data_IF_779947471551
#
_entry.id   IF_779947471551
#
_cell.length_a   1.000
_cell.length_b   1.000
_cell.length_c   1.000
_cell.angle_alpha   90.00
_cell.angle_beta   90.00
_cell.angle_gamma   90.00
#
_symmetry.space_group_name_H-M   'P 1'
#
loop_
_entity.id
_entity.type
_entity.pdbx_description
1 polymer ?
#
# COMPACT_ATOMS: atom_id res chain seq x y z
N UNK A 1 -23.74 80.74 5.03
CA UNK A 1 -23.77 80.52 6.32
C UNK A 1 -23.35 79.19 6.66
N UNK A 2 -22.07 78.55 7.04
CA UNK A 2 -21.34 77.05 6.83
C UNK A 2 -21.96 77.12 8.77
N UNK A 3 -22.08 75.49 8.87
CA UNK A 3 -21.77 74.99 10.13
C UNK A 3 -22.57 73.77 9.38
N UNK A 4 -21.28 72.42 9.57
CA UNK A 4 -20.62 71.65 10.91
C UNK A 4 -20.88 70.62 10.95
N UNK A 5 -20.52 69.56 9.70
CA UNK A 5 -20.85 68.04 9.87
C UNK A 5 -20.11 67.61 11.39
N UNK A 6 -20.47 66.84 12.15
CA UNK A 6 -20.42 65.94 13.50
C UNK A 6 -20.11 64.96 13.20
N UNK A 7 -18.64 64.49 13.15
CA UNK A 7 -18.42 62.89 13.02
C UNK A 7 -18.19 62.25 14.75
N UNK A 8 -19.15 61.45 14.89
CA UNK A 8 -18.87 60.58 16.13
C UNK A 8 -17.43 59.78 16.65
N UNK A 9 -16.37 60.05 17.16
CA UNK A 9 -15.32 59.72 17.77
C UNK A 9 -15.34 58.49 18.39
N UNK A 10 -14.76 57.14 17.65
CA UNK A 10 -14.46 56.21 18.44
C UNK A 10 -13.91 56.11 19.89
N UNK A 11 -14.67 55.60 21.06
CA UNK A 11 -13.64 55.17 22.38
C UNK A 11 -12.56 54.36 21.92
N UNK A 12 -11.55 54.00 22.24
CA UNK A 12 -11.08 53.33 22.42
C UNK A 12 -11.08 52.14 23.56
N UNK A 13 -10.49 50.80 23.31
CA UNK A 13 -11.69 49.85 24.73
C UNK A 13 -10.29 49.89 25.91
N UNK A 14 -10.61 50.30 26.96
CA UNK A 14 -9.47 50.29 28.47
C UNK A 14 -9.92 48.72 28.65
N UNK A 15 -8.36 47.95 28.63
CA UNK A 15 -8.36 46.48 29.15
C UNK A 15 -7.93 46.81 30.46
N UNK A 16 -8.57 46.53 31.38
CA UNK A 16 -8.85 46.44 32.80
C UNK A 16 -7.71 45.31 33.02
N UNK A 17 -6.74 45.77 33.67
CA UNK A 17 -5.45 44.60 34.44
C UNK A 17 -6.06 43.76 35.05
N UNK A 18 -6.11 42.80 34.85
CA UNK A 18 -6.79 41.46 36.21
C UNK A 18 -5.48 41.57 37.02
N UNK A 19 -5.62 41.73 38.64
CA UNK A 19 -4.29 41.35 39.70
C UNK A 19 -4.40 40.22 39.54
N UNK A 20 -3.06 40.00 40.23
CA UNK A 20 -1.98 39.18 40.47
C UNK A 20 -2.56 37.87 41.58
N UNK A 21 -3.80 37.53 41.34
CA UNK A 21 -4.49 36.07 42.56
C UNK A 21 -5.19 35.32 41.83
N UNK A 22 -4.78 34.61 41.06
CA UNK A 22 -5.53 33.70 39.81
C UNK A 22 -4.58 32.61 39.68
N UNK A 23 -3.63 32.72 40.52
CA UNK A 23 -2.83 30.94 40.29
C UNK A 23 -2.69 30.15 41.42
N UNK A 24 -3.77 29.61 41.58
CA UNK A 24 -3.90 28.69 42.85
C UNK A 24 -4.56 27.10 41.86
N UNK A 25 -4.75 26.99 40.65
CA UNK A 25 -4.81 25.40 40.19
C UNK A 25 -4.52 25.16 38.51
N UNK A 26 -3.12 25.03 38.57
CA UNK A 26 -2.09 24.52 37.76
C UNK A 26 -1.17 23.76 38.11
N UNK A 27 -1.59 22.10 37.93
CA UNK A 27 -0.98 21.44 37.84
C UNK A 27 0.43 21.54 37.47
N UNK A 28 1.63 21.44 38.04
CA UNK A 28 2.90 21.17 37.66
C UNK A 28 3.81 20.41 36.34
N UNK A 29 4.44 21.42 35.54
CA UNK A 29 4.80 20.05 34.27
C UNK A 29 6.73 20.06 35.23
N UNK A 30 7.22 18.85 34.86
CA UNK A 30 8.59 18.75 34.86
C UNK A 30 9.54 19.32 34.29
N UNK A 31 10.47 20.16 35.46
CA UNK A 31 11.56 21.39 34.18
C UNK A 31 12.67 20.55 33.37
N UNK A 32 12.98 20.58 32.16
CA UNK A 32 13.60 20.82 31.78
C UNK A 32 15.18 20.87 32.30
N UNK A 33 16.30 20.11 31.90
CA UNK A 33 17.39 20.47 32.55
C UNK A 33 18.83 21.64 31.57
N UNK A 34 19.28 21.97 32.01
CA UNK A 34 20.63 23.42 31.78
C UNK A 34 21.01 22.81 30.25
N UNK A 35 21.73 23.66 29.27
CA UNK A 35 23.06 23.30 28.52
C UNK A 35 24.30 23.71 29.29
N UNK A 36 25.58 22.22 28.95
CA UNK A 36 26.79 22.55 29.67
C UNK A 36 27.59 23.07 27.77
N UNK A 37 28.53 24.44 29.32
CA UNK A 37 29.14 24.69 27.84
C UNK A 37 30.63 24.38 27.95
N UNK A 38 31.05 25.02 26.39
CA UNK A 38 32.87 24.35 25.51
C UNK A 38 33.70 25.10 26.88
N UNK A 39 35.05 23.64 26.63
CA UNK A 39 36.37 24.07 26.09
C UNK A 39 36.80 22.62 26.32
N UNK A 40 37.93 23.19 25.17
CA UNK A 40 39.57 22.65 24.72
C UNK A 40 39.99 20.79 24.75
N UNK A 41 40.52 20.95 23.46
CA UNK A 41 41.67 20.60 22.78
C UNK A 41 42.13 18.67 22.94
N UNK A 42 43.33 18.60 22.04
CA UNK A 42 43.85 17.53 21.46
C UNK A 42 43.37 15.79 21.49
N UNK A 43 43.40 15.73 20.13
CA UNK A 43 44.15 14.70 19.07
C UNK A 43 43.64 12.97 19.76
N UNK A 44 43.54 11.95 18.89
CA UNK A 44 44.06 11.60 17.46
C UNK A 44 43.11 10.53 16.65
N UNK A 45 42.92 10.97 15.55
CA UNK A 45 41.96 9.98 14.52
C UNK A 45 42.40 9.13 14.04
N UNK A 46 41.83 7.74 14.17
CA UNK A 46 42.18 6.29 13.49
C UNK A 46 40.81 5.67 13.68
N UNK A 47 39.99 5.76 12.65
CA UNK A 47 38.39 5.33 11.72
C UNK A 47 38.67 3.81 12.54
N UNK A 48 37.39 3.77 12.89
CA UNK A 48 36.74 2.36 12.80
C UNK A 48 35.01 2.90 12.84
N UNK A 49 34.31 2.07 11.84
CA UNK A 49 33.30 2.66 11.42
C UNK A 49 31.63 1.85 12.49
N UNK A 50 31.17 2.39 13.42
CA UNK A 50 30.49 1.75 14.53
C UNK A 50 30.62 3.07 15.68
N UNK A 51 30.20 3.75 16.16
CA UNK A 51 30.17 5.29 17.23
C UNK A 51 29.36 4.60 18.38
N UNK A 52 30.44 3.78 19.07
CA UNK A 52 29.84 3.14 20.33
C UNK A 52 30.87 2.81 21.34
N UNK A 53 32.00 4.04 21.92
CA UNK A 53 32.77 3.81 22.94
C UNK A 53 32.40 3.08 24.16
N UNK A 54 32.67 1.78 24.66
CA UNK A 54 32.43 1.11 25.81
C UNK A 54 33.66 1.21 26.52
N UNK A 55 34.10 2.11 27.63
CA UNK A 55 35.23 2.26 28.53
C UNK A 55 35.03 0.74 29.47
N UNK A 56 35.57 -0.36 29.24
CA UNK A 56 35.78 -1.27 30.30
C UNK A 56 36.71 -1.15 31.33
N UNK A 57 36.78 -1.20 32.02
CA UNK A 57 37.81 -0.79 33.38
C UNK A 57 37.45 -2.46 33.86
N UNK A 58 39.12 -2.91 33.87
CA UNK A 58 39.64 -4.07 34.16
C UNK A 58 39.61 -4.31 35.94
N UNK A 59 38.86 -5.16 36.53
CA UNK A 59 39.19 -4.79 37.97
C UNK A 59 39.34 -6.74 38.00
N UNK A 60 40.51 -7.61 38.20
CA UNK A 60 41.26 -8.75 38.63
C UNK A 60 40.37 -8.88 39.42
N UNK A 61 39.54 -10.08 39.70
CA UNK A 61 38.83 -11.00 40.89
C UNK A 61 38.60 -12.27 40.66
N UNK A 62 39.09 -12.67 41.84
CA UNK A 62 39.24 -14.15 41.33
C UNK A 62 37.87 -15.14 41.05
N UNK A 63 38.30 -16.03 40.19
CA UNK A 63 37.32 -17.25 39.70
C UNK A 63 36.98 -17.94 40.79
N UNK A 64 35.52 -18.21 41.36
CA UNK A 64 34.94 -18.82 42.35
C UNK A 64 33.53 -19.43 41.80
N UNK A 65 33.94 -20.89 41.19
CA UNK A 65 32.78 -21.51 40.55
C UNK A 65 31.49 -21.73 41.17
N UNK A 66 30.48 -21.01 40.71
CA UNK A 66 29.04 -21.37 40.95
C UNK A 66 28.44 -21.55 40.08
N UNK A 67 27.65 -22.79 39.54
CA UNK A 67 26.35 -22.98 38.43
C UNK A 67 25.06 -22.22 38.68
N UNK A 68 25.05 -20.66 38.20
CA UNK A 68 24.01 -20.46 38.08
C UNK A 68 24.26 -19.46 36.72
N UNK A 69 23.34 -19.90 35.65
CA UNK A 69 23.62 -19.46 34.72
C UNK A 69 23.28 -18.12 34.21
N UNK A 70 24.27 -17.28 34.46
CA UNK A 70 23.50 -15.78 34.34
C UNK A 70 23.64 -15.54 33.07
N UNK A 71 22.51 -14.89 33.00
CA UNK A 71 21.64 -14.56 31.77
C UNK A 71 22.70 -12.99 31.07
N UNK A 72 23.77 -13.19 30.47
CA UNK A 72 24.76 -12.39 29.95
C UNK A 72 23.70 -11.69 28.84
N UNK A 73 23.05 -10.73 29.24
CA UNK A 73 22.55 -9.88 28.31
C UNK A 73 23.16 -9.38 26.91
N UNK A 74 22.87 -10.28 26.19
CA UNK A 74 22.98 -10.34 24.78
C UNK A 74 21.14 -9.96 24.29
N UNK A 75 20.89 -8.56 24.28
CA UNK A 75 19.87 -8.05 23.78
C UNK A 75 20.37 -8.79 21.96
N UNK A 76 20.47 -9.86 21.65
CA UNK A 76 20.07 -10.66 20.44
C UNK A 76 18.58 -9.67 19.85
N UNK A 77 18.27 -9.47 18.75
CA UNK A 77 17.28 -8.86 18.12
C UNK A 77 16.09 -10.14 17.90
N UNK A 78 16.02 -11.29 18.74
CA UNK A 78 15.08 -12.18 18.93
C UNK A 78 13.58 -11.65 18.14
N UNK A 79 13.64 -12.51 17.00
CA UNK A 79 12.33 -12.36 16.47
C UNK A 79 10.87 -12.59 17.18
N UNK A 80 9.95 -11.40 17.83
CA UNK A 80 8.90 -11.33 18.91
C UNK A 80 8.12 -13.33 18.25
N UNK A 81 8.37 -14.17 19.68
CA UNK A 81 7.73 -15.18 19.39
C UNK A 81 6.20 -14.60 19.88
N UNK A 82 5.26 -14.80 19.23
CA UNK A 82 3.87 -14.60 19.65
C UNK A 82 3.06 -16.44 19.95
N UNK A 83 3.43 -16.22 21.25
CA UNK A 83 2.67 -17.23 21.86
C UNK A 83 1.10 -17.00 21.81
N UNK A 84 0.05 -18.20 21.23
CA UNK A 84 -1.10 -18.17 21.10
C UNK A 84 -1.51 -18.52 22.37
N UNK A 85 -2.79 -17.93 22.50
CA UNK A 85 -3.84 -18.22 23.96
C UNK A 85 -4.61 -19.59 22.99
N UNK A 86 -4.49 -20.98 23.63
CA UNK A 86 -5.21 -21.94 23.09
C UNK A 86 -6.79 -22.41 24.14
N UNK A 87 -6.97 -21.50 24.95
CA UNK A 87 -7.74 -21.78 25.58
C UNK A 87 -9.48 -21.00 24.80
N UNK A 88 -9.15 -20.41 23.55
CA UNK A 88 -10.39 -19.65 23.12
C UNK A 88 -11.20 -20.68 22.41
N UNK A 89 -12.23 -20.58 22.48
CA UNK A 89 -12.80 -21.56 21.89
C UNK A 89 -12.93 -20.90 20.08
N UNK A 90 -13.06 -21.52 19.22
CA UNK A 90 -13.67 -21.51 17.86
C UNK A 90 -14.81 -20.68 18.09
N UNK A 91 -15.05 -19.86 17.76
CA UNK A 91 -16.54 -19.43 17.55
C UNK A 91 -16.83 -19.19 16.13
N UNK A 92 -17.60 -20.17 15.80
CA UNK A 92 -18.57 -19.83 14.43
C UNK A 92 -18.72 -18.35 14.18
N UNK A 93 -18.01 -17.87 13.03
CA UNK A 93 -18.18 -15.97 12.95
C UNK A 93 -19.23 -16.25 12.08
N UNK A 94 -20.64 -16.29 12.78
CA UNK A 94 -22.25 -16.16 12.26
C UNK A 94 -21.87 -14.82 11.84
N UNK A 95 -21.51 -14.14 10.53
CA UNK A 95 -21.17 -12.96 10.21
C UNK A 95 -22.83 -12.34 9.96
N UNK A 96 -24.00 -13.26 9.73
CA UNK A 96 -25.72 -12.65 9.29
C UNK A 96 -26.07 -11.25 10.30
N UNK A 97 -25.90 -11.45 11.50
CA UNK A 97 -26.01 -10.37 12.37
C UNK A 97 -25.20 -8.84 12.33
N UNK A 98 -23.86 -9.14 11.78
CA UNK A 98 -23.17 -7.79 12.22
C UNK A 98 -23.33 -6.71 11.58
N UNK A 99 -23.38 -6.19 12.21
CA UNK A 99 -23.70 -4.65 12.49
C UNK A 99 -22.49 -4.10 11.89
N UNK A 100 -22.80 -2.44 11.32
CA UNK A 100 -21.94 -1.87 10.60
C UNK A 100 -22.45 -0.02 11.51
N UNK A 101 -21.84 -0.16 12.22
CA UNK A 101 -21.73 1.00 13.65
C UNK A 101 -20.94 2.05 12.79
N UNK A 102 -21.16 3.11 12.19
CA UNK A 102 -20.14 4.13 11.81
C UNK A 102 -20.07 5.23 12.65
N UNK A 103 -21.52 5.78 13.75
CA UNK A 103 -21.51 6.92 14.43
C UNK A 103 -21.86 6.08 15.70
N UNK A 104 -20.80 7.14 16.48
CA UNK A 104 -21.01 6.74 18.29
C UNK A 104 -21.93 6.22 18.88
N UNK A 105 -23.18 6.71 18.42
CA UNK A 105 -24.19 6.84 19.55
C UNK A 105 -24.67 6.23 20.21
N UNK A 106 -24.57 4.34 19.63
CA UNK A 106 -24.99 3.22 20.22
C UNK A 106 -23.85 2.85 21.28
N UNK A 107 -22.50 3.06 21.04
CA UNK A 107 -21.63 2.98 21.57
C UNK A 107 -21.48 3.03 23.51
N UNK A 108 -20.96 2.17 24.03
CA UNK A 108 -21.36 1.87 25.65
C UNK A 108 -20.90 3.19 25.88
N UNK A 109 -19.59 4.03 25.74
CA UNK A 109 -19.50 5.17 26.30
C UNK A 109 -19.62 6.45 25.45
N UNK A 110 -20.49 6.27 24.65
CA UNK A 110 -21.28 7.93 24.09
C UNK A 110 -22.47 8.58 24.99
N UNK A 111 -22.33 9.68 25.96
CA UNK A 111 -22.95 9.89 26.54
C UNK A 111 -24.23 10.35 25.70
N UNK A 112 -25.25 9.58 24.95
CA UNK A 112 -25.91 9.96 24.08
C UNK A 112 -27.59 10.73 24.86
N UNK A 113 -27.49 12.15 24.75
CA UNK A 113 -28.44 12.72 25.32
C UNK A 113 -29.64 11.85 25.38
N UNK A 114 -29.99 10.25 24.92
CA UNK A 114 -31.33 9.75 25.05
C UNK A 114 -30.99 8.18 25.50
N UNK A 115 -29.57 8.46 25.67
CA UNK A 115 -29.33 7.46 27.36
C UNK A 115 -29.40 8.15 28.57
N UNK A 116 -28.69 9.45 28.65
CA UNK A 116 -28.58 9.89 29.97
C UNK A 116 -30.45 10.79 30.31
N UNK A 117 -31.14 11.32 29.47
CA UNK A 117 -32.08 12.09 29.69
C UNK A 117 -33.25 10.52 29.86
N UNK A 118 -32.83 9.94 29.42
CA UNK A 118 -34.32 8.73 28.95
C UNK A 118 -35.20 9.45 28.07
N UNK A 119 -36.24 8.84 27.30
CA UNK A 119 -37.45 8.84 26.91
C UNK A 119 -38.53 8.94 27.26
N UNK A 120 -38.50 9.45 28.77
CA UNK A 120 -39.39 9.80 29.76
C UNK A 120 -39.64 11.31 30.16
N UNK A 121 -38.92 12.36 29.78
CA UNK A 121 -39.71 13.63 30.02
C UNK A 121 -39.57 14.14 28.68
N UNK A 122 -40.79 13.50 28.02
CA UNK A 122 -41.34 15.22 27.50
C UNK A 122 -41.57 16.03 27.97
N UNK A 123 -40.38 17.36 27.27
CA UNK A 123 -40.72 18.68 28.07
C UNK A 123 -42.45 18.81 27.43
N UNK A 124 -42.82 19.43 28.77
CA UNK A 124 -44.54 19.94 28.40
C UNK A 124 -44.27 21.05 27.68
N UNK A 125 -44.76 20.90 26.40
CA UNK A 125 -44.92 21.84 25.48
C UNK A 125 -45.65 23.33 26.04
N UNK A 126 -46.20 23.55 26.44
CA UNK A 126 -46.97 24.59 27.65
C UNK A 126 -46.30 25.31 28.53
N UNK A 127 -45.31 25.01 28.95
CA UNK A 127 -44.67 25.83 30.10
C UNK A 127 -43.97 27.11 29.64
N UNK A 128 -44.35 27.98 30.68
CA UNK A 128 -44.31 29.91 30.10
C UNK A 128 -42.31 29.75 30.05
N UNK A 129 -41.82 30.56 29.70
CA UNK A 129 -40.49 30.26 29.74
C UNK A 129 -39.87 31.24 30.65
N UNK A 130 -39.54 30.48 31.81
CA UNK A 130 -38.71 30.26 33.04
C UNK A 130 -36.82 31.39 32.82
N UNK A 131 -37.16 31.72 31.69
CA UNK A 131 -35.76 32.74 31.57
C UNK A 131 -34.56 31.73 31.73
N UNK A 132 -34.45 30.68 31.87
CA UNK A 132 -33.30 29.47 32.43
C UNK A 132 -33.08 29.23 30.95
N UNK A 133 -31.72 29.43 30.80
CA UNK A 133 -31.57 28.88 29.76
C UNK A 133 -31.15 27.36 29.75
N UNK A 134 -31.77 26.94 28.79
CA UNK A 134 -31.50 24.88 28.71
C UNK A 134 -30.47 24.76 27.32
N UNK A 135 -30.40 25.34 26.89
CA UNK A 135 -28.89 25.10 25.77
C UNK A 135 -29.61 25.51 24.68
N UNK A 136 -28.77 25.39 23.38
CA UNK A 136 -28.50 25.84 22.45
C UNK A 136 -30.14 24.92 21.57
N UNK A 137 -30.30 24.16 22.23
CA UNK A 137 -31.34 22.80 21.34
C UNK A 137 -32.51 22.77 21.86
N UNK A 138 -32.67 23.77 23.01
CA UNK A 138 -34.00 24.23 23.75
C UNK A 138 -34.51 25.21 23.88
N UNK A 139 -34.05 25.75 22.52
CA UNK A 139 -34.49 27.56 22.33
C UNK A 139 -36.37 27.50 21.97
N UNK A 140 -37.00 28.42 22.47
CA UNK A 140 -38.21 28.59 22.00
C UNK A 140 -38.35 28.45 20.49
N UNK A 141 -39.22 27.73 19.55
CA UNK A 141 -39.42 28.27 18.10
C UNK A 141 -40.90 28.55 18.14
N UNK A 142 -40.99 29.74 18.35
CA UNK A 142 -42.18 30.55 17.70
C UNK A 142 -43.16 30.15 16.39
N UNK A 143 -42.79 29.15 15.23
CA UNK A 143 -42.82 28.74 14.12
C UNK A 143 -44.36 27.77 14.63
N UNK A 144 -45.28 27.67 13.81
CA UNK A 144 -46.21 26.90 14.13
C UNK A 144 -46.00 26.09 13.05
N UNK A 145 -45.83 24.65 13.72
CA UNK A 145 -45.96 23.53 12.89
C UNK A 145 -47.12 23.04 11.99
N UNK A 146 -46.94 22.53 11.05
CA UNK A 146 -48.27 21.76 10.42
C UNK A 146 -48.97 20.51 10.99
N UNK A 147 -49.79 20.43 11.96
CA UNK A 147 -50.66 19.07 12.71
C UNK A 147 -50.59 17.70 11.68
N UNK A 148 -50.41 18.34 10.16
CA UNK A 148 -50.73 16.72 9.41
C UNK A 148 -49.53 16.55 8.76
N UNK A 149 -48.16 17.50 8.79
CA UNK A 149 -47.47 16.69 8.09
C UNK A 149 -46.41 16.03 8.67
N UNK A 150 -45.91 14.74 8.19
CA UNK A 150 -45.19 13.46 8.67
C UNK A 150 -44.23 14.49 9.23
N UNK A 151 -43.77 13.50 10.90
CA UNK A 151 -42.59 14.21 11.37
C UNK A 151 -41.52 13.01 10.94
N UNK A 152 -40.80 14.20 9.78
CA UNK A 152 -39.83 14.05 8.79
C UNK A 152 -38.45 14.60 10.17
N UNK A 153 -37.41 13.67 10.40
CA UNK A 153 -36.36 14.23 11.04
C UNK A 153 -35.56 15.06 9.97
N UNK A 154 -35.20 16.38 10.51
CA UNK A 154 -34.12 17.53 10.09
C UNK A 154 -33.31 17.29 10.67
N UNK A 155 -31.97 17.12 9.61
CA UNK A 155 -30.58 16.90 10.29
C UNK A 155 -29.92 15.68 9.59
N UNK A 156 -28.69 15.30 10.23
CA UNK A 156 -27.93 13.87 9.93
C UNK A 156 -28.81 12.42 9.70
N UNK A 157 -29.43 12.23 8.98
CA UNK A 157 -30.16 10.72 9.57
C UNK A 157 -29.33 9.58 9.76
N UNK A 158 -29.43 8.60 10.62
CA UNK A 158 -29.22 7.76 11.09
C UNK A 158 -28.64 6.68 9.67
N UNK A 159 -27.92 6.44 9.95
CA UNK A 159 -27.97 5.10 8.50
C UNK A 159 -28.29 3.71 9.06
N UNK A 160 -28.91 2.77 8.29
CA UNK A 160 -29.16 1.45 8.86
C UNK A 160 -27.95 0.52 8.53
N UNK A 161 -28.01 -0.61 10.65
CA UNK A 161 -27.12 -0.85 10.63
C UNK A 161 -26.97 -2.10 10.54
N UNK A 162 -27.96 -2.61 9.55
CA UNK A 162 -28.07 -3.56 9.26
C UNK A 162 -27.84 -4.10 7.42
N UNK A 163 -27.50 -3.21 7.11
CA UNK A 163 -27.44 -3.05 5.32
C UNK A 163 -26.06 -2.75 5.45
N UNK A 164 -25.44 -3.72 4.28
CA UNK A 164 -24.07 -3.53 3.27
C UNK A 164 -24.10 -2.85 2.52
N UNK A 165 -23.70 -1.65 2.41
CA UNK A 165 -23.77 -0.79 0.93
C UNK A 165 -22.58 -1.43 0.27
N UNK A 166 -22.99 -1.87 -1.46
CA UNK A 166 -21.99 -2.45 -2.01
C UNK A 166 -21.38 -1.75 -2.84
N UNK A 167 -19.68 -1.28 -2.59
CA UNK A 167 -19.05 -0.58 -2.45
C UNK A 167 -18.40 -0.69 -4.31
N UNK A 168 -18.60 -0.37 -5.09
CA UNK A 168 -18.60 -0.02 -6.76
C UNK A 168 -17.21 0.82 -6.80
N UNK A 169 -16.12 0.46 -7.80
CA UNK A 169 -15.17 1.48 -7.95
C UNK A 169 -15.62 2.00 -9.44
N UNK A 170 -15.43 3.30 -9.65
CA UNK A 170 -15.67 3.82 -11.10
C UNK A 170 -14.45 4.12 -11.38
N UNK A 171 -14.06 3.68 -12.42
CA UNK A 171 -12.71 3.74 -12.97
C UNK A 171 -12.31 4.95 -14.15
N UNK A 172 -13.66 5.30 -14.62
CA UNK A 172 -13.86 6.61 -15.65
C UNK A 172 -13.56 7.72 -15.08
N UNK A 173 -12.28 8.37 -15.62
CA UNK A 173 -12.26 10.05 -15.31
C UNK A 173 -12.92 10.57 -15.87
N UNK A 174 -14.31 11.56 -15.44
CA UNK A 174 -14.55 12.92 -16.12
C UNK A 174 -13.59 13.72 -16.65
N UNK A 175 -12.40 13.65 -16.92
CA UNK A 175 -11.20 14.77 -17.73
C UNK A 175 -11.31 15.07 -18.78
N UNK A 176 -11.53 16.10 -19.45
CA UNK A 176 -11.45 16.64 -20.53
C UNK A 176 -10.25 16.32 -21.53
N UNK A 177 -10.46 15.36 -22.29
CA UNK A 177 -9.78 14.78 -23.00
C UNK A 177 -8.72 16.41 -24.33
N UNK A 178 -9.47 16.98 -24.72
CA UNK A 178 -8.64 18.23 -25.38
C UNK A 178 -7.84 18.94 -24.65
N UNK A 179 -8.31 19.32 -23.55
CA UNK A 179 -8.12 20.46 -22.47
C UNK A 179 -6.86 19.50 -21.92
N UNK A 180 -6.61 18.18 -21.68
CA UNK A 180 -5.79 17.31 -21.27
C UNK A 180 -4.74 17.25 -22.06
N UNK A 181 -5.03 16.65 -23.56
CA UNK A 181 -4.04 17.03 -24.53
C UNK A 181 -2.95 18.57 -24.35
N UNK A 182 -4.30 19.45 -25.66
CA UNK A 182 -3.80 20.44 -26.32
C UNK A 182 -3.73 21.17 -24.72
N UNK A 183 -4.36 21.80 -24.01
CA UNK A 183 -4.31 22.85 -23.33
C UNK A 183 -5.77 23.56 -23.40
N UNK A 184 -6.14 23.34 -24.69
CA UNK A 184 -7.66 23.98 -25.50
C UNK A 184 -8.41 22.95 -25.40
N UNK A 185 -9.59 23.71 -24.68
CA UNK A 185 -10.61 23.09 -24.67
C UNK A 185 -12.01 23.97 -25.74
N UNK A 186 -12.24 23.55 -26.68
CA UNK A 186 -13.16 23.99 -27.99
C UNK A 186 -14.09 24.89 -27.31
N UNK A 187 -15.08 24.26 -25.74
CA UNK A 187 -15.72 24.29 -25.28
C UNK A 187 -15.57 25.18 -24.12
N UNK A 188 -14.21 25.57 -23.57
CA UNK A 188 -14.21 26.51 -22.63
C UNK A 188 -14.68 25.95 -21.46
N UNK A 189 -15.29 27.14 -20.45
CA UNK A 189 -15.77 27.21 -19.29
C UNK A 189 -17.15 26.34 -19.42
N UNK A 190 -17.76 26.08 -20.46
CA UNK A 190 -18.95 25.08 -20.28
C UNK A 190 -19.01 23.93 -20.77
N UNK A 191 -17.42 23.13 -20.74
CA UNK A 191 -17.16 21.97 -20.95
C UNK A 191 -17.62 21.26 -19.27
N UNK A 192 -18.58 20.21 -19.56
CA UNK A 192 -18.96 19.24 -18.55
C UNK A 192 -17.60 18.62 -18.20
N UNK A 193 -16.57 18.49 -18.34
CA UNK A 193 -15.56 17.12 -18.21
C UNK A 193 -14.40 18.30 -17.33
N UNK A 194 -13.74 17.69 -16.90
CA UNK A 194 -12.70 18.47 -15.77
C UNK A 194 -11.65 19.07 -16.46
N UNK A 195 -11.37 20.19 -16.22
CA UNK A 195 -9.84 20.97 -17.47
C UNK A 195 -8.83 20.47 -16.05
N UNK A 196 -8.66 19.21 -15.96
CA UNK A 196 -6.86 19.16 -15.57
C UNK A 196 -5.98 18.62 -16.15
N UNK A 197 -4.87 19.09 -16.30
CA UNK A 197 -3.87 18.39 -17.14
C UNK A 197 -2.94 17.30 -16.30
N UNK A 198 -2.75 16.93 -15.42
CA UNK A 198 -2.32 16.21 -14.17
C UNK A 198 -2.49 14.46 -14.88
N UNK A 199 -1.22 14.57 -15.21
CA UNK A 199 -0.77 12.70 -15.64
C UNK A 199 -0.73 11.72 -14.42
N UNK A 200 -2.07 11.79 -13.84
CA UNK A 200 -1.80 10.45 -12.47
C UNK A 200 -2.35 9.09 -12.86
N UNK A 201 -1.11 7.87 -12.69
CA UNK A 201 -1.57 6.55 -13.24
C UNK A 201 -2.89 6.12 -12.28
N UNK A 202 -3.76 5.65 -13.07
CA UNK A 202 -5.15 4.95 -12.69
C UNK A 202 -4.59 4.25 -11.51
N UNK A 203 -5.38 3.70 -10.15
CA UNK A 203 -5.41 2.75 -9.62
C UNK A 203 -5.22 1.04 -10.59
N UNK A 204 -5.94 0.61 -11.50
CA UNK A 204 -5.88 -0.39 -11.69
C UNK A 204 -4.43 -0.23 -13.35
N UNK A 205 -3.69 0.81 -13.15
CA UNK A 205 -2.07 0.62 -13.46
C UNK A 205 -0.96 0.24 -12.85
N UNK A 206 -1.14 1.16 -11.49
CA UNK A 206 -0.78 0.81 -10.38
C UNK A 206 -0.46 -0.55 -9.62
N UNK A 207 -2.12 -1.18 -9.80
CA UNK A 207 -2.21 -2.90 -9.57
C UNK A 207 -1.61 -3.24 -10.29
N UNK A 208 -1.46 -3.64 -11.54
CA UNK A 208 -0.78 -3.97 -12.65
C UNK A 208 1.02 -4.07 -12.75
N UNK A 209 1.05 -3.06 -12.42
CA UNK A 209 2.66 -2.48 -12.15
C UNK A 209 3.01 -3.03 -11.00
N UNK A 210 2.26 -3.09 -9.82
CA UNK A 210 2.69 -4.12 -8.50
C UNK A 210 2.13 -5.44 -8.76
N UNK A 211 1.74 -5.77 -9.47
CA UNK A 211 1.57 -7.86 -9.68
C UNK A 211 2.60 -7.93 -10.69
N UNK A 212 3.10 -6.76 -11.66
CA UNK A 212 4.25 -7.32 -12.83
C UNK A 212 5.73 -7.28 -11.82
N UNK A 213 5.88 -6.35 -10.94
CA UNK A 213 7.01 -6.56 -9.82
C UNK A 213 7.02 -7.29 -9.02
N UNK A 214 5.89 -8.08 -8.36
CA UNK A 214 5.75 -8.98 -7.46
C UNK A 214 5.79 -9.82 -7.82
N UNK A 215 5.20 -10.67 -9.71
CA UNK A 215 5.27 -11.79 -10.17
C UNK A 215 6.86 -12.43 -10.37
N UNK A 216 8.17 -11.41 -10.48
CA UNK A 216 9.11 -11.29 -10.47
C UNK A 216 9.96 -11.81 -9.28
N UNK A 217 8.96 -11.10 -8.26
CA UNK A 217 9.28 -11.65 -7.10
C UNK A 217 8.94 -12.71 -6.06
N UNK A 218 9.32 -14.29 -6.46
CA UNK A 218 9.00 -15.01 -5.97
C UNK A 218 9.44 -15.93 -4.52
N UNK A 219 10.54 -14.66 -3.98
CA UNK A 219 10.90 -14.66 -2.57
C UNK A 219 10.64 -13.99 -1.33
N UNK A 220 9.48 -13.45 -1.37
CA UNK A 220 9.19 -12.80 -0.51
C UNK A 220 7.97 -12.88 0.21
N UNK A 221 7.52 -14.50 0.10
CA UNK A 221 6.57 -15.13 0.67
C UNK A 221 7.15 -15.88 1.47
N UNK A 222 7.34 -15.62 2.57
CA UNK A 222 7.72 -15.91 4.19
C UNK A 222 7.40 -17.57 4.19
N UNK A 223 8.45 -18.37 4.53
CA UNK A 223 8.75 -19.60 4.99
C UNK A 223 7.06 -20.43 5.18
N UNK A 224 6.49 -21.11 3.80
CA UNK A 224 5.74 -21.64 3.98
C UNK A 224 5.95 -22.89 4.75
N UNK A 225 5.65 -22.96 6.42
CA UNK A 225 6.05 -24.01 6.98
C UNK A 225 4.89 -25.57 6.51
N UNK A 226 5.36 -26.39 6.13
CA UNK A 226 4.50 -27.64 5.80
C UNK A 226 3.52 -28.02 5.39
N UNK A 227 2.85 -27.53 4.76
CA UNK A 227 1.56 -28.43 4.00
C UNK A 227 2.00 -29.58 3.39
N UNK A 228 2.04 -30.76 4.23
CA UNK A 228 2.61 -32.09 3.94
C UNK A 228 1.33 -32.73 2.82
N UNK A 229 1.45 -32.46 1.65
CA UNK A 229 0.92 -32.78 0.40
C UNK A 229 2.31 -32.84 -1.10
N UNK A 230 2.99 -33.66 -0.60
CA UNK A 230 4.05 -33.64 -2.08
C UNK A 230 3.92 -34.59 -3.15
N UNK A 231 2.42 -34.58 -3.50
CA UNK A 231 2.59 -35.62 -4.38
C UNK A 231 1.35 -35.15 -6.03
N UNK A 232 1.16 -33.84 -5.50
CA UNK A 232 0.57 -32.88 -7.14
C UNK A 232 1.86 -32.34 -8.00
N UNK A 233 2.55 -33.26 -8.41
CA UNK A 233 3.23 -33.12 -10.24
C UNK A 233 3.16 -31.44 -10.96
N UNK A 234 3.83 -30.43 -9.93
CA UNK A 234 3.90 -29.29 -10.73
C UNK A 234 4.43 -29.85 -12.07
N UNK A 235 3.65 -29.95 -13.06
CA UNK A 235 4.41 -29.78 -14.84
C UNK A 235 3.41 -29.26 -15.63
N UNK A 236 2.21 -28.94 -15.15
CA UNK A 236 1.28 -27.92 -16.09
C UNK A 236 1.41 -26.32 -15.71
N UNK A 237 2.51 -25.40 -14.86
CA UNK A 237 2.66 -24.20 -14.48
C UNK A 237 3.98 -23.91 -14.65
N UNK A 238 4.60 -24.29 -15.61
CA UNK A 238 6.33 -23.68 -16.59
C UNK A 238 5.83 -23.64 -17.50
N UNK A 239 4.92 -24.72 -17.96
CA UNK A 239 4.83 -24.36 -19.37
C UNK A 239 4.18 -23.01 -19.95
N UNK A 240 3.49 -22.30 -19.51
CA UNK A 240 2.95 -21.06 -19.30
C UNK A 240 4.02 -19.56 -19.53
N UNK A 241 4.63 -19.91 -18.48
CA UNK A 241 5.79 -19.00 -18.75
C UNK A 241 7.08 -19.68 -19.74
N UNK A 242 6.81 -21.04 -19.94
CA UNK A 242 8.46 -21.39 -20.72
C UNK A 242 7.92 -20.92 -22.45
N UNK A 243 6.68 -20.64 -23.00
CA UNK A 243 5.40 -20.65 -23.85
C UNK A 243 5.82 -19.37 -24.39
N UNK A 244 5.67 -18.40 -23.34
CA UNK A 244 5.76 -16.79 -23.74
C UNK A 244 7.36 -16.85 -23.75
N UNK A 245 8.16 -17.00 -23.53
CA UNK A 245 9.82 -16.77 -23.85
C UNK A 245 9.87 -17.37 -24.73
N UNK A 246 9.39 -18.26 -25.35
CA UNK A 246 9.17 -19.33 -27.08
C UNK A 246 8.82 -18.02 -28.01
N UNK A 247 8.24 -17.16 -27.44
CA UNK A 247 7.30 -16.08 -28.60
C UNK A 247 8.37 -15.34 -28.81
N UNK A 248 9.46 -14.32 -28.24
CA UNK A 248 10.33 -13.75 -28.47
C UNK A 248 11.70 -14.27 -28.76
N UNK A 249 12.07 -15.45 -28.98
CA UNK A 249 13.52 -16.15 -29.38
C UNK A 249 12.56 -16.08 -31.46
N UNK A 250 13.00 -15.88 -32.03
CA UNK A 250 13.41 -16.13 -33.44
C UNK A 250 13.48 -17.25 -33.94
N UNK A 251 12.57 -18.60 -34.21
CA UNK A 251 12.76 -20.08 -34.36
C UNK A 251 13.61 -20.36 -36.00
N UNK A 252 14.36 -19.19 -36.15
CA UNK A 252 15.02 -19.38 -37.42
C UNK A 252 16.45 -18.58 -37.00
N UNK A 253 17.55 -19.38 -37.18
CA UNK A 253 18.92 -18.57 -37.37
C UNK A 253 18.90 -17.27 -37.91
N UNK A 254 19.49 -15.74 -37.79
CA UNK A 254 19.54 -15.04 -38.63
C UNK A 254 20.70 -14.82 -39.23
N UNK A 255 21.40 -16.20 -39.03
CA UNK A 255 22.48 -16.31 -40.39
C UNK A 255 22.34 -16.65 -41.83
N UNK A 256 21.12 -17.70 -41.24
CA UNK A 256 20.92 -18.72 -41.97
C UNK A 256 20.00 -18.97 -42.16
N UNK A 257 18.71 -18.52 -41.92
CA UNK A 257 17.34 -17.96 -42.22
C UNK A 257 16.80 -19.79 -42.24
N UNK A 258 17.48 -20.85 -41.54
CA UNK A 258 16.77 -21.98 -42.09
C UNK A 258 17.05 -22.62 -40.12
N UNK A 259 15.77 -23.58 -39.64
CA UNK A 259 15.95 -23.78 -38.54
C UNK A 259 17.46 -24.36 -37.76
N UNK A 260 17.49 -23.81 -36.15
CA UNK A 260 18.64 -24.03 -35.92
C UNK A 260 19.26 -25.47 -35.69
N UNK A 261 20.88 -26.09 -36.34
CA UNK A 261 21.24 -27.18 -36.11
C UNK A 261 22.58 -26.44 -35.00
N UNK A 262 22.18 -27.14 -33.83
CA UNK A 262 22.71 -26.88 -32.85
C UNK A 262 23.14 -25.74 -32.22
N UNK A 263 22.27 -25.03 -31.39
CA UNK A 263 21.71 -23.63 -31.35
C UNK A 263 22.55 -23.56 -30.16
N UNK A 264 23.62 -22.27 -30.12
CA UNK A 264 24.09 -21.99 -28.98
C UNK A 264 24.12 -20.77 -29.08
N UNK A 265 24.36 -20.05 -27.68
CA UNK A 265 23.77 -18.57 -27.26
C UNK A 265 25.07 -18.21 -26.92
N UNK A 266 24.93 -16.59 -27.59
CA UNK A 266 25.94 -15.32 -27.08
C UNK A 266 25.75 -14.97 -25.59
N UNK A 267 27.15 -14.23 -25.27
CA UNK A 267 26.45 -13.46 -24.12
C UNK A 267 24.98 -12.39 -24.52
N UNK A 268 25.37 -11.78 -25.35
CA UNK A 268 23.98 -10.60 -25.31
C UNK A 268 22.64 -11.73 -25.97
N UNK A 269 22.55 -12.69 -25.42
CA UNK A 269 21.20 -13.84 -25.26
C UNK A 269 21.10 -14.06 -26.70
N UNK A 270 21.94 -14.02 -28.15
CA UNK A 270 21.45 -14.17 -28.99
C UNK A 270 21.90 -15.88 -29.63
N UNK A 271 20.41 -15.80 -30.42
CA UNK A 271 20.79 -17.54 -30.88
C UNK A 271 21.43 -17.82 -32.39
N UNK A 272 21.96 -18.93 -32.44
CA UNK A 272 22.56 -19.19 -34.00
C UNK A 272 22.72 -20.35 -33.67
N UNK A 273 22.97 -20.82 -35.16
CA UNK A 273 23.90 -22.17 -35.13
C UNK A 273 25.04 -22.20 -34.91
N UNK A 274 25.77 -23.24 -34.64
CA UNK A 274 27.22 -23.35 -34.25
C UNK A 274 27.97 -23.24 -35.60
N UNK A 275 27.63 -23.86 -36.58
CA UNK A 275 28.70 -23.11 -37.79
C UNK A 275 28.28 -22.23 -38.07
N UNK A 276 27.15 -21.41 -38.33
CA UNK A 276 26.87 -20.43 -38.58
C UNK A 276 27.43 -19.00 -37.56
N UNK A 277 27.57 -18.88 -36.47
CA UNK A 277 28.82 -18.13 -35.65
C UNK A 277 30.05 -18.16 -35.61
N UNK A 278 30.39 -19.63 -36.18
CA UNK A 278 32.01 -20.18 -36.18
C UNK A 278 32.52 -19.25 -37.35
N UNK A 279 31.04 -19.23 -38.56
CA UNK A 279 31.79 -19.35 -39.95
C UNK A 279 31.95 -17.60 -39.75
N UNK A 280 30.82 -16.86 -39.42
CA UNK A 280 30.76 -15.01 -38.99
C UNK A 280 31.98 -15.20 -37.85
N UNK A 281 32.24 -15.74 -36.83
CA UNK A 281 33.38 -15.31 -36.39
C UNK A 281 34.58 -15.04 -36.95
N UNK A 282 35.26 -15.92 -37.87
CA UNK A 282 36.30 -15.86 -38.77
C UNK A 282 36.29 -14.53 -39.28
N UNK A 283 35.06 -13.84 -39.82
CA UNK A 283 35.15 -13.13 -40.71
C UNK A 283 34.89 -11.92 -39.94
N UNK A 284 33.76 -11.33 -39.08
CA UNK A 284 33.79 -10.40 -38.12
C UNK A 284 33.31 -11.11 -36.41
N UNK A 285 34.30 -10.63 -35.84
CA UNK A 285 34.09 -11.20 -34.41
C UNK A 285 32.75 -10.93 -33.33
N UNK A 286 31.85 -10.16 -34.25
CA UNK A 286 30.72 -9.43 -33.59
C UNK A 286 29.21 -10.15 -34.03
N UNK A 287 28.75 -10.16 -33.04
CA UNK A 287 26.77 -10.22 -32.97
C UNK A 287 26.25 -9.85 -34.16
N UNK A 288 25.52 -10.79 -34.68
CA UNK A 288 24.94 -11.18 -35.81
C UNK A 288 23.25 -9.90 -35.68
N UNK A 289 23.17 -10.13 -34.55
CA UNK A 289 21.79 -9.31 -34.05
C UNK A 289 21.89 -8.08 -33.34
N UNK A 290 22.83 -7.86 -33.06
CA UNK A 290 22.95 -6.52 -31.88
C UNK A 290 24.23 -5.98 -32.40
N UNK A 291 25.29 -6.52 -32.70
CA UNK A 291 26.83 -5.94 -33.10
C UNK A 291 27.68 -5.73 -32.05
N UNK A 292 27.13 -6.47 -31.12
CA UNK A 292 28.09 -6.98 -29.57
C UNK A 292 29.32 -7.78 -29.59
N UNK A 293 30.68 -7.34 -29.33
CA UNK A 293 31.73 -8.40 -29.34
C UNK A 293 31.41 -9.84 -28.90
N UNK A 294 31.85 -10.42 -29.51
CA UNK A 294 31.42 -12.27 -29.13
C UNK A 294 32.27 -12.56 -27.87
N UNK A 295 33.52 -11.68 -28.25
CA UNK A 295 34.98 -12.24 -27.22
C UNK A 295 34.90 -14.00 -27.89
N UNK A 296 34.69 -14.70 -28.59
CA UNK A 296 34.68 -16.22 -28.86
C UNK A 296 34.07 -17.04 -27.79
N UNK A 297 33.43 -16.10 -26.75
CA UNK A 297 32.24 -17.10 -26.19
C UNK A 297 30.83 -17.31 -26.49
N UNK A 298 31.19 -19.03 -26.60
CA UNK A 298 29.77 -19.73 -27.09
C UNK A 298 29.43 -20.37 -26.34
N UNK A 299 28.52 -20.42 -25.79
CA UNK A 299 27.82 -21.56 -24.83
C UNK A 299 26.29 -22.39 -25.10
N UNK A 300 26.53 -23.33 -25.41
CA UNK A 300 25.58 -24.51 -26.09
C UNK A 300 24.04 -24.12 -25.23
N UNK A 301 23.14 -24.06 -26.10
CA UNK A 301 21.63 -23.14 -25.97
C UNK A 301 20.86 -24.62 -25.37
N UNK A 302 21.04 -25.27 -24.37
CA UNK A 302 20.41 -26.61 -23.84
C UNK A 302 18.87 -26.32 -23.57
N UNK A 303 18.19 -24.92 -23.07
CA UNK A 303 17.42 -24.89 -23.07
C UNK A 303 16.44 -24.47 -24.19
N UNK A 304 16.89 -23.91 -25.45
CA UNK A 304 16.61 -23.92 -26.96
C UNK A 304 16.24 -25.85 -27.71
N UNK A 305 17.33 -26.10 -27.29
CA UNK A 305 17.43 -27.35 -27.52
C UNK A 305 16.06 -28.06 -27.25
N UNK A 306 15.73 -28.50 -25.77
CA UNK A 306 14.63 -28.89 -25.37
C UNK A 306 13.03 -28.45 -25.71
N UNK A 307 13.01 -27.13 -25.95
CA UNK A 307 11.72 -26.44 -26.53
C UNK A 307 11.82 -26.80 -27.81
N UNK A 308 12.75 -27.01 -28.75
CA UNK A 308 13.00 -27.68 -30.09
C UNK A 308 12.68 -29.28 -29.84
N UNK A 309 13.11 -29.60 -28.88
CA UNK A 309 12.45 -31.05 -29.01
C UNK A 309 11.13 -31.17 -28.27
N UNK A 310 10.54 -30.39 -28.06
CA UNK A 310 9.05 -30.85 -27.53
C UNK A 310 8.18 -30.04 -28.82
N UNK A 311 8.35 -29.05 -28.92
CA UNK A 311 7.83 -28.82 -30.54
C UNK A 311 7.94 -29.99 -31.65
N UNK A 312 9.05 -30.37 -32.03
CA UNK A 312 8.77 -31.68 -32.85
C UNK A 312 8.25 -32.54 -32.12
N UNK A 313 8.29 -33.27 -31.03
CA UNK A 313 7.06 -33.94 -30.57
C UNK A 313 5.83 -33.99 -30.49
N UNK A 314 5.16 -32.73 -30.31
CA UNK A 314 3.82 -32.24 -30.36
C UNK A 314 3.81 -32.32 -31.91
N UNK A 315 4.25 -32.14 -33.24
CA UNK A 315 4.07 -32.02 -34.49
C UNK A 315 3.84 -32.84 -34.66
N UNK A 316 4.53 -34.74 -34.27
CA UNK A 316 4.64 -36.12 -34.55
C UNK A 316 3.32 -36.38 -33.88
N UNK A 317 3.11 -36.14 -32.42
CA UNK A 317 1.95 -36.42 -31.95
C UNK A 317 0.56 -36.54 -32.79
N UNK A 318 0.11 -34.78 -33.23
CA UNK A 318 -0.28 -34.31 -34.49
C UNK A 318 -0.73 -35.03 -35.49
N UNK A 319 0.33 -35.37 -35.98
CA UNK A 319 0.67 -36.14 -37.39
C UNK A 319 0.47 -37.79 -37.42
N UNK A 320 0.62 -38.53 -35.90
CA UNK A 320 -0.12 -39.69 -35.83
C UNK A 320 -1.44 -39.68 -35.69
N UNK A 321 -1.73 -38.83 -35.02
CA UNK A 321 -3.57 -38.68 -35.06
C UNK A 321 -4.43 -38.39 -35.81
N UNK A 322 -3.63 -37.69 -37.13
CA UNK A 322 -4.13 -37.53 -38.12
C UNK A 322 -3.87 -38.43 -38.95
N UNK A 323 -3.15 -39.21 -39.22
CA UNK A 323 -2.89 -40.35 -39.97
C UNK A 323 -3.90 -41.33 -39.49
N UNK A 324 -4.03 -41.67 -37.94
CA UNK A 324 -5.00 -42.90 -36.97
C UNK A 324 -6.10 -42.31 -37.92
N UNK A 325 -6.91 -40.80 -37.78
CA UNK A 325 -8.18 -40.34 -38.09
C UNK A 325 -8.52 -41.05 -39.83
N UNK A 326 -7.32 -40.94 -40.09
CA UNK A 326 -7.50 -40.96 -42.25
C UNK A 326 -7.77 -42.54 -42.55
N UNK A 327 -7.13 -43.39 -41.53
CA UNK A 327 -7.08 -45.16 -41.57
C UNK A 327 -8.76 -45.40 -41.16
N UNK A 328 -9.11 -44.66 -40.32
CA UNK A 328 -10.49 -44.93 -39.58
C UNK A 328 -11.74 -44.57 -40.39
N UNK A 329 -11.47 -43.98 -41.62
CA UNK A 329 -12.73 -43.46 -42.50
C UNK A 329 -12.38 -44.31 -43.88
#
# INVERSE_FOLDING_TARGET
>A
MADSTTEPQASAPVFKKRGAKGKANLRKRPATPPPADSDDSDYSSSEDESGQRVKRRKKTATVTASSKDLATGKTDLQATVYTADRNVPITSTNDATKHSNWYDEDSQDALSAKNLLGSTRAAAKDSQPDGTYKGLANQTTFIQKNPDAPNRAKGPVKASSNVRTITVMDFKPDVCKDYKKTGWCGFGDSCVFAHIRDDVKQGWQLDREWEEVTKGKKNLGGTVVASANRDKKVENADDADEIAMLEKIPFACIICEGPYREPIQTRCGHYFCEPCALKRYRKDPTCAACGAGTNGVFNSAKKLKKLLEKKKEREEQKKKEEEETQEEQ
#
